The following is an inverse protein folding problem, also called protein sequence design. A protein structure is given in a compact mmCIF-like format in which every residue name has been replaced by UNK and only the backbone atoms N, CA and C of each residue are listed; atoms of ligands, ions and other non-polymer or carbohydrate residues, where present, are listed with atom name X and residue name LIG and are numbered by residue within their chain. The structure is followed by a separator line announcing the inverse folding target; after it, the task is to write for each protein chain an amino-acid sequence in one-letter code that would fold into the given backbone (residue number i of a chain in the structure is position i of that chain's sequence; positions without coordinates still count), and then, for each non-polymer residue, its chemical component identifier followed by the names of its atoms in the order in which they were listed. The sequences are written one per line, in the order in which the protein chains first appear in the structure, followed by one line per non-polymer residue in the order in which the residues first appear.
data_IF_337890383984
#
_entry.id   IF_337890383984
#
_cell.length_a   1.000
_cell.length_b   1.000
_cell.length_c   1.000
_cell.angle_alpha   90.00
_cell.angle_beta   90.00
_cell.angle_gamma   90.00
#
_symmetry.space_group_name_H-M   'P 1'
#
loop_
_entity.id
_entity.type
_entity.pdbx_description
1 polymer ?
#
# COMPACT_ATOMS: atom_id res chain seq x y z
N UNK A 1 10.37 -30.80 30.63
CA UNK A 1 11.26 -31.40 29.63
C UNK A 1 12.82 -31.99 29.60
N UNK A 2 14.12 -31.18 30.21
CA UNK A 2 14.25 -31.64 30.56
C UNK A 2 14.92 -32.11 31.16
N UNK A 3 14.18 -31.62 32.94
CA UNK A 3 13.96 -33.08 33.75
C UNK A 3 13.38 -34.51 33.41
N UNK A 4 12.60 -34.50 32.47
CA UNK A 4 11.86 -35.57 32.19
C UNK A 4 13.29 -37.02 30.90
N UNK A 5 13.56 -35.66 30.42
CA UNK A 5 14.91 -36.56 29.59
C UNK A 5 16.00 -37.30 30.60
N UNK A 6 16.51 -36.29 31.46
CA UNK A 6 17.42 -36.84 32.58
C UNK A 6 16.88 -38.37 33.54
N UNK A 7 15.63 -38.21 33.72
CA UNK A 7 15.16 -39.22 34.23
C UNK A 7 14.82 -40.46 33.67
N UNK A 8 14.35 -39.94 32.47
CA UNK A 8 14.43 -41.55 31.60
C UNK A 8 15.41 -41.98 31.17
N UNK A 9 16.84 -40.91 31.07
CA UNK A 9 17.89 -41.36 31.02
C UNK A 9 18.65 -42.13 31.92
N UNK A 10 18.64 -41.94 33.22
CA UNK A 10 18.82 -42.69 34.47
C UNK A 10 18.14 -43.77 34.68
N UNK A 11 16.98 -43.99 34.27
CA UNK A 11 16.48 -45.24 34.29
C UNK A 11 16.96 -45.98 33.27
N UNK A 12 17.51 -45.42 32.14
CA UNK A 12 18.03 -46.19 30.95
C UNK A 12 19.42 -46.70 31.72
N UNK A 13 20.63 -45.93 32.02
CA UNK A 13 21.74 -46.64 32.54
C UNK A 13 21.24 -47.89 33.73
N UNK A 14 20.71 -47.45 34.95
CA UNK A 14 20.17 -48.55 35.86
C UNK A 14 19.63 -50.00 35.21
N UNK A 15 18.70 -49.48 34.17
CA UNK A 15 18.35 -51.00 33.42
C UNK A 15 19.46 -51.79 32.71
N UNK A 16 20.81 -51.37 32.08
CA UNK A 16 21.60 -51.68 31.53
C UNK A 16 22.67 -52.18 32.87
N UNK A 17 22.76 -51.61 33.53
CA UNK A 17 23.50 -52.24 35.08
C UNK A 17 22.63 -53.64 35.42
N UNK A 18 21.90 -53.54 35.75
CA UNK A 18 20.80 -54.37 35.90
C UNK A 18 20.95 -55.53 35.07
N UNK A 19 21.01 -55.25 33.82
CA UNK A 19 21.00 -56.50 32.92
C UNK A 19 22.82 -57.02 32.79
N UNK A 20 23.60 -56.30 32.70
CA UNK A 20 24.44 -56.84 33.06
C UNK A 20 25.18 -57.42 34.33
N UNK A 21 24.69 -57.28 35.09
CA UNK A 21 24.79 -57.55 36.56
C UNK A 21 23.94 -58.99 36.78
N UNK A 22 23.12 -58.85 35.72
CA UNK A 22 21.77 -60.26 35.61
C UNK A 22 23.22 -61.15 35.13
N UNK A 23 23.47 -60.60 33.71
CA UNK A 23 24.46 -61.64 32.82
C UNK A 23 25.31 -62.13 33.71
N UNK A 24 26.29 -60.96 34.19
CA UNK A 24 27.52 -61.60 35.15
C UNK A 24 27.25 -62.87 36.29
N UNK A 25 25.79 -62.96 36.91
CA UNK A 25 25.30 -64.17 37.96
C UNK A 25 25.20 -65.50 37.14
N UNK A 26 24.13 -65.12 35.32
CA UNK A 26 23.90 -66.27 35.12
C UNK A 26 25.55 -66.76 34.54
N UNK A 27 26.65 -65.90 34.14
CA UNK A 27 27.76 -66.24 33.88
C UNK A 27 28.53 -67.37 35.05
N UNK A 28 28.07 -66.60 36.17
CA UNK A 28 29.25 -67.03 37.62
C UNK A 28 28.27 -68.95 37.91
N UNK A 29 26.78 -68.84 37.57
CA UNK A 29 26.24 -69.72 38.45
C UNK A 29 26.82 -71.21 37.10
N UNK A 30 26.70 -70.59 35.77
CA UNK A 30 26.90 -71.72 35.14
C UNK A 30 28.55 -72.14 35.20
N UNK A 31 29.59 -71.58 35.47
CA UNK A 31 30.69 -71.53 35.64
C UNK A 31 30.72 -72.90 36.89
N UNK A 32 29.69 -72.32 38.22
CA UNK A 32 29.89 -72.93 39.21
C UNK A 32 28.90 -74.23 38.88
N UNK A 33 28.24 -74.53 38.47
CA UNK A 33 27.45 -75.68 38.06
C UNK A 33 28.61 -76.69 37.25
N UNK A 34 29.27 -76.07 36.36
CA UNK A 34 30.06 -76.88 35.17
C UNK A 34 31.19 -77.27 36.09
N UNK A 35 31.63 -77.14 37.49
CA UNK A 35 33.04 -77.64 38.82
C UNK A 35 32.40 -78.75 39.37
N UNK A 36 31.04 -78.32 39.82
CA UNK A 36 30.19 -79.01 40.65
C UNK A 36 29.72 -80.03 40.14
N UNK A 37 30.38 -80.62 39.19
CA UNK A 37 29.40 -81.93 38.15
C UNK A 37 29.83 -83.41 38.90
N UNK A 38 29.42 -84.07 39.45
CA UNK A 38 29.31 -84.96 40.45
C UNK A 38 29.91 -86.64 39.63
N UNK A 39 30.44 -86.43 38.43
CA UNK A 39 31.09 -87.47 37.69
C UNK A 39 32.43 -87.42 37.88
N UNK A 40 33.52 -86.34 37.96
CA UNK A 40 35.07 -86.42 38.40
C UNK A 40 34.91 -87.30 39.88
N UNK A 41 33.88 -87.76 40.79
CA UNK A 41 34.27 -87.89 41.98
C UNK A 41 34.31 -89.47 42.17
N UNK A 42 33.80 -90.02 40.94
CA UNK A 42 33.77 -91.17 40.31
C UNK A 42 35.31 -92.24 40.05
N UNK A 43 36.46 -91.41 40.64
CA UNK A 43 37.38 -92.33 39.75
C UNK A 43 38.19 -93.56 40.85
N UNK A 44 38.24 -94.39 40.16
CA UNK A 44 38.85 -96.04 41.37
C UNK A 44 40.19 -95.01 41.80
N UNK A 45 40.08 -96.10 42.76
CA UNK A 45 41.30 -95.71 44.02
C UNK A 45 42.84 -96.09 43.35
N UNK A 46 43.82 -94.71 43.85
CA UNK A 46 45.20 -94.74 43.38
C UNK A 46 45.76 -95.70 43.55
N UNK A 47 46.47 -96.64 42.85
CA UNK A 47 47.55 -97.90 43.20
C UNK A 47 48.90 -97.25 43.16
N UNK A 48 49.51 -95.87 43.52
CA UNK A 48 50.54 -95.77 43.89
C UNK A 48 50.48 -94.31 44.79
N UNK A 49 51.10 -93.65 46.18
CA UNK A 49 51.91 -93.01 46.69
C UNK A 49 52.12 -91.78 46.48
N UNK A 50 52.47 -91.84 45.14
CA UNK A 50 52.86 -90.74 44.20
C UNK A 50 51.46 -89.47 43.12
N UNK A 51 50.77 -90.96 43.03
CA UNK A 51 49.29 -90.70 42.39
C UNK A 51 48.25 -89.89 43.66
N UNK A 52 48.44 -90.44 44.43
CA UNK A 52 47.67 -89.71 45.35
C UNK A 52 47.99 -88.69 46.16
N UNK A 53 49.48 -88.16 46.31
CA UNK A 53 49.59 -86.48 46.78
C UNK A 53 49.27 -86.04 45.34
N UNK A 54 49.64 -85.83 44.17
CA UNK A 54 48.84 -85.59 43.46
C UNK A 54 47.96 -85.20 43.19
N UNK A 55 46.76 -86.43 42.93
CA UNK A 55 45.29 -85.97 42.35
C UNK A 55 44.66 -85.16 44.27
N UNK A 56 45.57 -85.54 45.16
CA UNK A 56 44.88 -84.53 46.26
C UNK A 56 45.08 -83.18 46.36
N UNK A 57 45.99 -82.73 45.50
CA UNK A 57 46.77 -81.18 45.04
C UNK A 57 45.77 -80.51 44.33
N UNK A 58 45.24 -81.78 43.20
CA UNK A 58 43.98 -81.29 42.09
C UNK A 58 43.05 -80.91 42.58
N UNK A 59 42.38 -81.70 43.71
CA UNK A 59 41.08 -81.89 44.50
C UNK A 59 41.20 -80.95 45.29
N UNK A 60 42.41 -80.49 45.85
CA UNK A 60 42.38 -78.82 46.62
C UNK A 60 42.42 -77.60 46.11
N UNK A 61 42.89 -77.87 45.23
CA UNK A 61 43.23 -76.98 43.99
C UNK A 61 41.58 -76.66 43.19
N UNK A 62 40.83 -77.60 42.78
CA UNK A 62 39.26 -77.70 42.25
C UNK A 62 38.47 -76.91 43.04
N UNK A 63 38.74 -77.33 44.41
CA UNK A 63 37.72 -76.65 45.83
C UNK A 63 37.84 -75.58 46.07
N UNK A 64 39.64 -74.80 46.13
CA UNK A 64 40.13 -73.49 45.97
C UNK A 64 39.54 -72.60 45.26
N UNK A 65 39.23 -73.40 43.96
CA UNK A 65 38.62 -72.62 42.61
C UNK A 65 37.02 -72.02 42.93
N UNK A 66 35.93 -73.76 43.53
CA UNK A 66 35.09 -73.77 43.64
C UNK A 66 34.50 -72.78 44.69
N UNK A 67 35.31 -72.45 45.84
CA UNK A 67 35.03 -71.16 46.73
C UNK A 67 35.13 -69.93 46.45
N UNK A 68 36.46 -70.01 45.47
CA UNK A 68 36.49 -68.58 45.08
C UNK A 68 35.33 -68.25 43.66
N UNK A 69 34.63 -69.32 42.79
CA UNK A 69 33.58 -68.76 42.33
C UNK A 69 32.52 -68.60 43.28
N UNK A 70 31.82 -69.52 44.62
CA UNK A 70 30.95 -69.10 45.48
C UNK A 70 31.34 -67.91 45.86
N UNK A 71 32.07 -67.26 46.32
CA UNK A 71 32.53 -65.86 46.54
C UNK A 71 32.33 -64.89 45.77
N UNK A 72 32.92 -65.33 44.43
CA UNK A 72 32.51 -64.22 43.57
C UNK A 72 31.12 -64.32 43.01
N UNK A 73 29.92 -65.04 42.76
CA UNK A 73 28.59 -65.05 42.51
C UNK A 73 27.93 -64.44 44.11
N UNK A 74 28.20 -64.78 45.03
CA UNK A 74 27.65 -64.23 46.03
C UNK A 74 28.12 -62.60 46.20
N UNK A 75 29.50 -62.09 45.80
CA UNK A 75 29.10 -60.64 45.27
C UNK A 75 28.52 -60.04 44.48
N UNK A 76 28.45 -61.03 42.71
CA UNK A 76 27.41 -60.74 42.12
C UNK A 76 26.27 -60.64 42.36
N UNK A 77 25.57 -61.56 42.92
CA UNK A 77 24.28 -61.58 43.66
C UNK A 77 24.18 -60.41 44.59
N UNK A 78 24.77 -59.53 45.07
CA UNK A 78 24.95 -58.78 45.98
C UNK A 78 25.00 -57.57 44.88
N UNK A 79 25.84 -57.32 44.23
CA UNK A 79 25.43 -56.26 43.00
C UNK A 79 24.07 -56.57 42.38
N UNK A 80 23.57 -57.37 41.96
CA UNK A 80 22.35 -57.73 41.33
C UNK A 80 21.29 -57.03 41.65
N UNK A 81 21.23 -57.17 43.05
CA UNK A 81 19.81 -56.97 44.39
C UNK A 81 20.23 -55.35 44.45
N UNK A 82 21.41 -54.54 44.90
CA UNK A 82 21.53 -53.27 44.66
C UNK A 82 21.12 -52.53 43.20
N UNK A 83 22.01 -53.07 41.99
CA UNK A 83 21.40 -52.60 40.84
C UNK A 83 19.73 -52.44 40.65
N UNK A 84 19.08 -53.71 40.91
CA UNK A 84 17.82 -54.24 40.93
C UNK A 84 16.48 -53.07 41.90
N UNK A 85 17.01 -52.30 42.99
CA UNK A 85 17.02 -51.49 44.05
C UNK A 85 16.75 -50.19 43.56
N UNK A 86 18.03 -49.90 42.65
CA UNK A 86 18.56 -48.25 42.24
C UNK A 86 17.17 -48.45 41.54
N UNK A 87 17.13 -49.90 39.83
CA UNK A 87 16.47 -49.45 39.11
C UNK A 87 15.13 -49.13 39.42
N UNK A 88 14.70 -49.68 40.41
CA UNK A 88 13.09 -49.31 40.79
C UNK A 88 12.88 -47.78 41.72
N UNK A 89 14.03 -47.46 42.31
CA UNK A 89 14.11 -46.33 42.42
C UNK A 89 13.56 -45.11 41.30
N UNK A 90 14.71 -45.24 40.39
CA UNK A 90 14.97 -44.44 39.14
C UNK A 90 13.34 -44.56 38.35
N UNK A 91 12.63 -45.55 38.26
CA UNK A 91 11.48 -46.02 38.00
C UNK A 91 10.60 -45.46 38.14
N UNK A 92 9.91 -45.35 39.67
CA UNK A 92 9.25 -44.59 40.99
C UNK A 92 9.83 -42.96 40.01
N UNK A 93 10.69 -42.48 40.02
CA UNK A 93 10.86 -41.10 40.05
C UNK A 93 10.20 -40.94 38.58
N UNK A 94 10.88 -41.46 37.42
CA UNK A 94 10.35 -41.57 36.26
C UNK A 94 9.03 -41.50 35.92
N UNK A 95 8.27 -42.27 36.72
CA UNK A 95 7.14 -42.27 37.01
C UNK A 95 6.34 -41.00 37.35
N UNK A 96 6.87 -40.77 38.51
CA UNK A 96 6.19 -39.58 39.00
C UNK A 96 6.70 -37.99 38.28
N UNK A 97 7.73 -37.62 37.61
CA UNK A 97 8.50 -36.83 36.49
C UNK A 97 7.50 -36.91 35.69
N UNK A 98 7.41 -38.16 34.45
CA UNK A 98 5.93 -38.00 34.02
C UNK A 98 4.53 -37.89 34.20
N UNK A 99 4.29 -37.79 35.41
CA UNK A 99 2.97 -37.37 35.36
C UNK A 99 2.74 -35.88 35.83
N UNK A 100 4.29 -35.21 35.89
CA UNK A 100 4.15 -34.02 36.07
C UNK A 100 3.98 -33.26 35.18
N UNK A 101 4.93 -33.70 33.71
CA UNK A 101 4.92 -33.37 32.85
C UNK A 101 3.88 -33.38 31.77
N UNK A 102 3.06 -34.50 32.23
CA UNK A 102 1.39 -34.54 31.42
C UNK A 102 0.36 -33.05 31.96
N UNK A 103 0.46 -33.10 33.38
CA UNK A 103 -0.23 -32.33 34.11
C UNK A 103 0.20 -30.95 33.47
N UNK A 104 1.79 -30.56 33.41
CA UNK A 104 1.99 -28.88 33.22
C UNK A 104 1.80 -28.93 31.75
N UNK A 105 1.81 -29.76 30.55
CA UNK A 105 1.14 -29.94 29.23
C UNK A 105 -0.14 -29.22 29.06
N UNK A 106 -0.80 -30.35 29.94
CA UNK A 106 -2.74 -29.54 30.23
C UNK A 106 -2.30 -28.66 30.45
N UNK A 107 -1.61 -28.13 31.52
CA UNK A 107 -1.99 -26.75 31.98
C UNK A 107 -1.93 -25.70 31.15
N UNK A 108 -0.31 -25.87 29.90
CA UNK A 108 0.18 -25.11 29.19
C UNK A 108 -0.78 -24.83 27.99
N UNK A 109 -1.71 -26.03 27.92
CA UNK A 109 -2.64 -26.16 26.54
C UNK A 109 -4.16 -25.30 26.98
N UNK A 110 -4.33 -25.09 28.52
CA UNK A 110 -4.94 -24.22 28.82
C UNK A 110 -5.27 -23.19 28.87
N UNK A 111 -3.83 -22.36 28.83
CA UNK A 111 -3.49 -21.12 28.99
C UNK A 111 -3.39 -20.81 27.39
N UNK A 112 -2.48 -21.36 26.50
CA UNK A 112 -2.34 -21.22 25.12
C UNK A 112 -4.02 -21.00 24.32
N UNK A 113 -4.95 -21.78 25.08
CA UNK A 113 -5.87 -21.50 24.72
C UNK A 113 -7.00 -20.16 25.19
N UNK A 114 -6.32 -19.52 26.42
CA UNK A 114 -6.73 -18.75 27.39
C UNK A 114 -6.32 -17.26 26.46
N UNK A 115 -5.11 -17.56 26.13
CA UNK A 115 -4.25 -16.77 25.15
C UNK A 115 -4.74 -16.41 23.70
N UNK A 116 -5.09 -17.31 22.99
CA UNK A 116 -5.34 -17.30 21.74
C UNK A 116 -7.35 -16.47 21.67
N UNK A 117 -7.62 -16.96 22.90
CA UNK A 117 -9.04 -16.18 23.05
C UNK A 117 -8.82 -14.57 23.30
N UNK A 118 -8.07 -14.36 24.00
CA UNK A 118 -7.98 -12.91 24.36
C UNK A 118 -7.64 -12.22 23.15
N UNK A 119 -6.87 -12.57 22.60
CA UNK A 119 -6.01 -12.39 21.14
C UNK A 119 -7.24 -12.33 20.16
N UNK A 120 -7.89 -13.29 20.18
CA UNK A 120 -9.20 -13.01 18.86
C UNK A 120 -9.96 -11.79 19.78
N UNK A 121 -10.34 -12.05 20.75
CA UNK A 121 -10.96 -10.68 21.45
C UNK A 121 -10.37 -8.85 21.28
N UNK A 122 -9.30 -9.05 21.57
CA UNK A 122 -8.47 -7.78 20.93
C UNK A 122 -8.57 -7.16 19.58
N UNK A 123 -8.60 -8.56 18.32
CA UNK A 123 -8.38 -8.12 17.22
C UNK A 123 -10.10 -8.30 16.62
N UNK A 124 -11.19 -8.14 17.38
CA UNK A 124 -12.24 -8.25 17.06
C UNK A 124 -12.86 -6.81 17.84
N UNK A 125 -12.30 -6.42 18.73
CA UNK A 125 -12.54 -5.02 19.09
C UNK A 125 -13.08 -4.46 18.60
N UNK A 126 -13.86 -3.31 18.96
CA UNK A 126 -14.08 -2.35 18.51
C UNK A 126 -13.16 -1.20 18.66
N UNK A 127 -12.12 -0.92 19.43
CA UNK A 127 -11.15 -0.17 19.12
C UNK A 127 -10.30 -0.65 17.91
N UNK A 128 -10.06 -1.83 18.34
CA UNK A 128 -9.33 -1.96 16.79
C UNK A 128 -10.02 -1.87 14.98
N UNK A 129 -10.59 -2.22 15.37
CA UNK A 129 -11.41 -1.86 14.23
C UNK A 129 -11.77 -0.16 13.59
N UNK A 130 -11.94 0.58 14.66
CA UNK A 130 -11.96 1.93 14.83
C UNK A 130 -10.74 2.45 14.40
N UNK A 131 -8.96 1.73 14.59
CA UNK A 131 -8.21 2.23 14.28
C UNK A 131 -8.12 1.76 12.57
N UNK A 132 -8.34 0.35 12.44
CA UNK A 132 -8.14 0.35 10.94
C UNK A 132 -9.08 0.98 10.02
N UNK A 133 -10.04 1.44 10.52
CA UNK A 133 -10.76 2.37 9.54
C UNK A 133 -9.74 3.57 9.51
N UNK A 134 -9.78 4.56 10.35
CA UNK A 134 -8.93 5.50 10.12
C UNK A 134 -7.55 5.53 9.35
N UNK A 135 -6.88 4.09 9.13
CA UNK A 135 -5.73 4.15 8.89
C UNK A 135 -5.98 4.10 7.44
N UNK A 136 -7.46 3.00 6.81
CA UNK A 136 -7.98 3.40 5.49
C UNK A 136 -8.37 4.68 5.08
N UNK A 137 -8.85 5.65 5.83
CA UNK A 137 -9.26 6.39 5.53
C UNK A 137 -7.65 7.85 5.42
N UNK A 138 -6.91 7.68 6.25
CA UNK A 138 -5.43 7.92 5.83
C UNK A 138 -4.89 7.79 4.81
N UNK A 139 -4.86 6.58 4.41
CA UNK A 139 -4.27 5.97 2.99
C UNK A 139 -4.85 7.26 1.68
N UNK A 140 -6.39 6.98 1.99
CA UNK A 140 -7.00 7.40 0.93
C UNK A 140 -6.65 9.01 0.96
N UNK A 141 -7.17 9.81 2.07
CA UNK A 141 -5.96 11.33 2.09
C UNK A 141 -4.88 11.15 1.60
N UNK A 142 -3.76 10.30 1.71
CA UNK A 142 -2.58 10.25 1.18
C UNK A 142 -2.49 10.42 -0.22
N UNK A 143 -3.30 9.37 -1.12
CA UNK A 143 -3.50 9.03 -2.41
C UNK A 143 -4.22 10.23 -2.77
N UNK A 144 -5.44 11.60 -2.32
CA UNK A 144 -5.51 12.37 -2.70
C UNK A 144 -4.97 12.98 -3.07
N UNK A 145 -3.91 13.44 -1.89
CA UNK A 145 -2.69 14.02 -1.92
C UNK A 145 -1.82 14.29 -2.67
N UNK A 146 -1.77 13.20 -3.11
CA UNK A 146 -0.72 12.96 -3.97
C UNK A 146 -1.27 13.19 -5.70
N UNK A 147 -2.55 12.63 -5.94
CA UNK A 147 -2.72 13.41 -6.59
C UNK A 147 -2.77 14.61 -6.94
N UNK A 148 -3.16 15.43 -5.99
CA UNK A 148 -3.60 16.72 -6.32
C UNK A 148 -2.04 17.38 -6.42
N UNK A 149 -0.96 16.73 -5.77
CA UNK A 149 0.52 17.42 -5.93
C UNK A 149 0.77 17.00 -7.25
N UNK A 150 0.61 15.59 -7.88
CA UNK A 150 0.89 15.57 -9.24
C UNK A 150 0.13 17.02 -10.18
N UNK A 151 -0.71 17.47 -9.98
CA UNK A 151 -1.62 18.11 -10.65
C UNK A 151 -1.51 19.77 -10.71
N UNK A 152 -1.01 20.11 -9.80
CA UNK A 152 0.04 21.30 -9.10
C UNK A 152 1.03 20.96 -10.04
N UNK A 153 1.88 20.47 -10.00
CA UNK A 153 3.17 19.82 -11.07
C UNK A 153 2.74 20.31 -12.73
N UNK A 154 1.35 19.66 -13.47
CA UNK A 154 1.15 19.92 -14.75
C UNK A 154 0.64 21.32 -14.68
N UNK A 155 0.34 22.06 -13.98
CA UNK A 155 -0.13 22.95 -14.02
C UNK A 155 1.16 24.32 -13.99
N UNK A 156 1.97 23.59 -13.09
CA UNK A 156 3.48 25.00 -12.98
C UNK A 156 4.04 24.29 -14.41
N UNK A 157 4.32 23.32 -14.76
CA UNK A 157 4.90 23.14 -16.30
C UNK A 157 3.70 24.28 -17.28
N UNK A 158 2.68 23.41 -17.42
CA UNK A 158 1.78 24.13 -18.39
C UNK A 158 2.30 26.03 -17.99
N UNK A 159 1.97 26.61 -17.13
CA UNK A 159 2.38 28.03 -16.16
C UNK A 159 3.92 28.51 -16.89
N UNK A 160 5.18 27.66 -17.30
CA UNK A 160 6.24 27.90 -17.17
C UNK A 160 6.33 27.71 -18.77
N UNK A 161 5.59 27.35 -19.52
CA UNK A 161 5.61 26.81 -20.99
C UNK A 161 4.45 28.33 -21.66
N UNK A 162 3.16 28.73 -20.99
CA UNK A 162 2.95 29.15 -21.37
C UNK A 162 3.86 31.37 -21.25
N UNK A 163 4.35 31.33 -20.13
CA UNK A 163 5.52 32.58 -19.77
C UNK A 163 6.78 32.25 -20.61
N UNK A 164 7.38 31.27 -20.77
CA UNK A 164 8.48 31.06 -22.11
C UNK A 164 7.62 31.69 -23.37
N UNK A 165 6.65 31.02 -23.67
CA UNK A 165 5.94 31.54 -25.19
C UNK A 165 5.68 33.52 -25.23
N UNK A 166 4.92 33.48 -24.32
CA UNK A 166 5.28 35.25 -23.83
C UNK A 166 6.63 35.73 -24.21
N UNK A 167 7.72 35.78 -23.52
CA UNK A 167 9.06 36.24 -23.68
C UNK A 167 9.03 35.81 -24.91
N UNK A 168 9.21 34.83 -26.12
CA UNK A 168 9.44 34.52 -26.88
C UNK A 168 8.62 35.57 -28.39
N UNK A 169 7.49 35.71 -27.98
CA UNK A 169 6.31 36.57 -28.59
C UNK A 169 6.72 38.06 -28.46
N UNK A 170 7.05 38.75 -26.99
CA UNK A 170 7.33 39.79 -26.57
C UNK A 170 8.90 39.95 -27.62
N UNK A 171 9.53 39.31 -27.78
CA UNK A 171 11.39 39.62 -28.57
C UNK A 171 10.82 39.73 -30.09
N UNK A 172 9.90 38.38 -30.37
CA UNK A 172 9.94 39.30 -31.70
C UNK A 172 8.58 40.33 -32.04
N UNK A 173 8.12 40.81 -31.05
CA UNK A 173 7.56 41.95 -30.94
C UNK A 173 8.33 43.43 -30.79
N UNK A 174 9.09 42.95 -30.36
CA UNK A 174 10.41 44.01 -30.08
C UNK A 174 11.19 44.45 -31.37
N UNK A 175 11.67 43.36 -31.98
CA UNK A 175 12.31 43.33 -33.16
C UNK A 175 11.59 44.01 -34.12
N UNK A 176 10.25 43.79 -34.81
CA UNK A 176 9.44 44.38 -35.61
C UNK A 176 8.98 45.53 -35.35
N UNK A 177 9.12 46.27 -34.05
CA UNK A 177 9.11 47.33 -33.61
C UNK A 177 10.30 48.16 -34.04
N UNK A 178 11.74 47.67 -34.29
CA UNK A 178 12.91 48.57 -34.06
C UNK A 178 13.14 48.66 -35.37
N UNK A 179 12.17 47.27 -36.31
CA UNK A 179 12.65 47.19 -38.24
C UNK A 179 11.57 48.54 -38.69
N UNK A 180 10.32 48.30 -37.40
CA UNK A 180 9.75 49.68 -38.53
C UNK A 180 10.55 51.07 -37.88
N UNK A 181 10.52 50.98 -36.70
CA UNK A 181 11.44 52.81 -36.43
C UNK A 181 12.71 52.82 -37.24
N UNK A 182 13.87 51.65 -37.73
CA UNK A 182 14.65 52.39 -38.91
C UNK A 182 14.02 52.30 -39.98
N UNK A 183 12.91 51.76 -40.35
CA UNK A 183 12.40 52.07 -41.27
C UNK A 183 11.97 53.69 -41.58
N UNK A 184 11.18 53.82 -40.51
CA UNK A 184 10.76 55.18 -40.53
C UNK A 184 11.63 56.32 -40.56
N UNK A 185 12.89 56.15 -39.34
CA UNK A 185 14.37 57.14 -39.49
C UNK A 185 14.76 57.71 -41.27
N UNK A 186 14.79 56.43 -42.18
CA UNK A 186 14.82 55.95 -43.55
C UNK A 186 14.36 57.43 -43.72
N UNK A 187 13.00 56.70 -44.39
CA UNK A 187 11.79 57.37 -44.94
C UNK A 187 11.80 59.33 -44.61
N UNK A 188 12.09 59.35 -43.08
CA UNK A 188 12.25 60.84 -42.58
C UNK A 188 13.58 61.27 -43.17
N UNK A 189 14.98 60.58 -43.19
CA UNK A 189 15.93 60.74 -43.66
C UNK A 189 16.01 61.32 -45.66
N UNK A 190 15.04 60.45 -45.87
CA UNK A 190 14.99 60.26 -47.53
C UNK A 190 14.24 61.50 -47.88
N UNK A 191 12.97 61.75 -46.71
CA UNK A 191 12.14 62.93 -47.25
C UNK A 191 12.88 64.60 -47.17
N UNK A 192 13.90 64.58 -45.94
CA UNK A 192 14.85 65.58 -46.25
C UNK A 192 15.46 66.12 -47.25
N UNK A 193 16.12 64.56 -47.94
CA UNK A 193 17.35 64.69 -48.93
C UNK A 193 16.41 65.16 -50.14
N UNK A 194 14.77 65.14 -50.32
CA UNK A 194 14.16 65.30 -51.67
C UNK A 194 14.17 67.41 -51.37
N UNK A 195 14.40 67.87 -53.04
CA UNK A 195 14.21 68.90 -52.97
C UNK A 195 12.96 69.37 -52.82
N UNK A 196 12.82 70.43 -52.16
CA UNK A 196 11.59 71.52 -51.86
C UNK A 196 11.00 71.95 -53.16
N UNK A 197 10.24 71.62 -53.73
CA UNK A 197 9.41 72.02 -54.95
C UNK A 197 8.80 73.87 -54.82
N UNK A 198 10.15 74.45 -55.11
CA UNK A 198 9.51 76.34 -55.39
C UNK A 198 9.04 75.90 -56.78
N UNK A 199 7.68 75.57 -56.38
CA UNK A 199 6.83 75.29 -57.79
C UNK A 199 5.22 75.27 -57.03
N UNK A 200 4.62 76.73 -57.23
CA UNK A 200 3.26 76.69 -56.58
C UNK A 200 2.71 76.16 -58.06
N UNK A 201 1.99 74.91 -57.80
CA UNK A 201 1.27 73.88 -58.73
C UNK A 201 -0.10 74.14 -57.87
N UNK A 202 -0.84 74.89 -58.79
CA UNK A 202 -2.16 74.46 -58.78
C UNK A 202 -2.25 73.17 -58.76
N UNK A 203 -3.38 72.69 -58.08
CA UNK A 203 -3.80 71.54 -57.45
C UNK A 203 -5.60 71.41 -58.12
N UNK A 204 -5.73 70.06 -59.06
CA UNK A 204 -6.91 69.85 -59.69
C UNK A 204 -7.50 69.18 -58.70
N UNK A 205 -9.46 69.34 -59.03
CA UNK A 205 -9.78 69.53 -58.02
C UNK A 205 -10.39 67.54 -57.62
N UNK A 206 -9.58 67.25 -57.40
CA UNK A 206 -9.68 65.81 -57.13
C UNK A 206 -8.33 65.18 -56.52
N UNK A 207 -7.61 65.64 -55.62
CA UNK A 207 -7.15 65.14 -54.92
C UNK A 207 -7.66 65.05 -53.66
N UNK A 208 -7.40 63.82 -52.25
CA UNK A 208 -7.87 63.77 -51.15
C UNK A 208 -6.82 64.25 -50.05
N UNK A 209 -6.45 65.32 -49.43
CA UNK A 209 -6.01 65.35 -48.51
C UNK A 209 -6.34 64.66 -47.22
N UNK A 210 -5.22 63.77 -46.53
CA UNK A 210 -5.78 63.73 -44.92
C UNK A 210 -4.55 64.16 -44.97
N UNK A 211 -5.25 65.05 -43.45
CA UNK A 211 -4.61 66.31 -42.36
C UNK A 211 -5.30 65.60 -40.64
N UNK A 212 -4.02 65.48 -40.19
CA UNK A 212 -4.11 64.64 -38.96
C UNK A 212 -4.78 65.86 -38.33
N UNK A 213 -6.37 65.36 -37.21
CA UNK A 213 -6.61 66.72 -36.50
C UNK A 213 -6.00 66.64 -35.12
N UNK A 214 -6.15 68.11 -34.22
CA UNK A 214 -5.32 68.55 -33.02
C UNK A 214 -5.66 67.84 -31.72
N UNK A 215 -5.90 66.55 -31.75
CA UNK A 215 -6.73 66.31 -30.64
C UNK A 215 -6.11 64.64 -30.55
N UNK A 216 -6.41 63.51 -29.60
CA UNK A 216 -5.75 62.26 -29.67
C UNK A 216 -7.30 61.34 -29.82
N UNK A 217 -7.12 60.25 -30.47
CA UNK A 217 -8.00 59.51 -29.96
C UNK A 217 -9.77 59.27 -30.57
N UNK A 218 -9.74 59.92 -32.17
CA UNK A 218 -10.79 59.53 -32.72
C UNK A 218 -10.41 59.37 -34.31
N UNK A 219 -10.68 58.00 -35.01
CA UNK A 219 -10.26 57.92 -36.00
C UNK A 219 -11.91 57.63 -37.35
N UNK A 220 -12.50 58.43 -37.87
CA UNK A 220 -13.39 58.46 -38.32
C UNK A 220 -13.38 57.67 -40.15
N UNK A 221 -14.39 56.52 -40.94
CA UNK A 221 -14.17 56.61 -41.83
C UNK A 221 -14.92 57.69 -42.77
N UNK A 222 -14.65 57.89 -43.92
CA UNK A 222 -15.23 58.66 -44.70
C UNK A 222 -16.25 57.42 -45.43
N UNK A 223 -17.74 57.83 -46.07
CA UNK A 223 -18.60 56.67 -46.24
C UNK A 223 -17.90 55.56 -47.51
N UNK A 224 -18.49 54.43 -47.41
CA UNK A 224 -18.57 53.71 -48.59
C UNK A 224 -19.13 53.98 -49.89
N UNK A 225 -17.69 53.22 -50.89
CA UNK A 225 -18.86 52.82 -52.32
C UNK A 225 -17.57 51.61 -52.86
N UNK A 226 -17.92 50.71 -53.55
CA UNK A 226 -17.72 49.89 -54.48
C UNK A 226 -16.79 48.92 -53.75
N UNK A 227 -16.41 47.78 -54.87
CA UNK A 227 -16.73 46.21 -54.33
C UNK A 227 -16.05 45.47 -53.98
N UNK A 228 -16.51 44.05 -53.46
CA UNK A 228 -15.50 43.01 -53.22
C UNK A 228 -14.85 42.66 -54.31
N UNK A 229 -13.84 42.13 -53.74
CA UNK A 229 -12.85 41.09 -54.83
C UNK A 229 -13.00 40.02 -53.99
N UNK A 230 -13.49 38.87 -54.84
CA UNK A 230 -13.54 37.50 -54.32
C UNK A 230 -12.12 37.28 -54.65
N UNK A 231 -11.10 36.52 -53.37
CA UNK A 231 -10.21 35.88 -54.07
C UNK A 231 -9.73 34.25 -52.94
N UNK A 232 -10.65 32.70 -53.84
CA UNK A 232 -10.96 31.99 -52.93
C UNK A 232 -9.66 31.36 -52.82
N UNK A 233 -9.38 31.00 -51.60
CA UNK A 233 -8.58 29.42 -51.36
C UNK A 233 -7.20 29.17 -51.72
N UNK A 234 -6.40 28.83 -51.07
CA UNK A 234 -6.44 27.42 -50.37
C UNK A 234 -4.85 27.20 -49.16
N UNK A 235 -4.21 26.28 -48.84
CA UNK A 235 -4.11 26.10 -47.76
C UNK A 235 -2.87 25.56 -46.70
N UNK A 236 -2.86 25.36 -45.29
CA UNK A 236 -1.66 24.70 -44.69
C UNK A 236 -1.20 25.33 -43.62
N UNK A 237 -1.49 24.67 -42.55
CA UNK A 237 -1.31 23.73 -41.56
C UNK A 237 -2.14 23.91 -40.27
N UNK A 238 -2.63 23.23 -39.89
CA UNK A 238 -2.77 22.03 -39.00
C UNK A 238 -2.62 22.93 -36.80
N UNK A 239 -4.00 23.55 -36.55
CA UNK A 239 -4.34 23.76 -35.37
C UNK A 239 -5.23 22.31 -35.24
N UNK A 240 -5.16 21.30 -34.62
CA UNK A 240 -6.45 20.72 -34.14
C UNK A 240 -6.88 21.03 -32.54
N UNK A 241 -7.41 22.34 -32.54
CA UNK A 241 -8.12 22.61 -30.89
C UNK A 241 -9.72 21.16 -31.84
N UNK A 242 -10.39 20.58 -30.64
CA UNK A 242 -11.48 20.16 -31.12
C UNK A 242 -12.36 21.58 -31.15
N UNK A 243 -12.94 21.97 -32.26
CA UNK A 243 -13.86 23.47 -31.85
C UNK A 243 -15.45 22.66 -30.96
N UNK A 244 -15.21 22.78 -29.64
CA UNK A 244 -16.05 22.65 -29.08
C UNK A 244 -17.58 23.15 -29.65
N UNK A 245 -18.32 22.38 -29.70
CA UNK A 245 -19.72 22.87 -30.62
C UNK A 245 -20.58 22.90 -29.57
N UNK A 246 -20.91 24.66 -29.05
CA UNK A 246 -21.58 25.00 -28.33
C UNK A 246 -22.81 25.21 -28.54
N UNK A 247 -23.98 25.05 -27.13
CA UNK A 247 -25.58 25.52 -28.05
C UNK A 247 -25.80 26.59 -26.72
N UNK A 248 -26.12 27.16 -27.23
CA UNK A 248 -27.05 28.68 -26.40
C UNK A 248 -28.40 28.62 -25.69
N UNK A 249 -28.17 28.11 -24.60
CA UNK A 249 -29.25 27.23 -23.77
C UNK A 249 -30.44 28.88 -22.64
N UNK A 250 -31.28 28.32 -22.63
CA UNK A 250 -31.52 29.25 -21.10
C UNK A 250 -32.01 28.82 -20.06
N UNK A 251 -31.29 29.36 -18.84
CA UNK A 251 -31.50 28.65 -17.96
C UNK A 251 -32.08 29.09 -16.48
N UNK A 252 -33.25 28.86 -15.99
CA UNK A 252 -34.78 29.93 -15.30
C UNK A 252 -35.02 29.06 -14.04
N UNK A 253 -35.48 30.10 -13.18
CA UNK A 253 -36.01 29.66 -12.13
C UNK A 253 -37.56 30.09 -11.77
N UNK A 254 -38.27 29.55 -11.19
CA UNK A 254 -39.54 30.66 -10.79
C UNK A 254 -39.75 30.87 -9.32
N UNK A 255 -39.69 32.31 -9.21
CA UNK A 255 -39.97 32.48 -7.97
C UNK A 255 -40.83 33.33 -7.52
N UNK A 256 -41.04 33.77 -5.92
CA UNK A 256 -42.22 34.27 -5.79
C UNK A 256 -42.11 36.22 -5.75
N UNK A 257 -40.97 36.56 -5.21
CA UNK A 257 -40.24 37.98 -5.20
C UNK A 257 -39.13 38.38 -5.82
N UNK A 258 -39.07 39.75 -6.22
CA UNK A 258 -37.61 39.93 -6.37
C UNK A 258 -36.57 39.62 -5.67
N UNK A 259 -35.64 38.85 -5.92
CA UNK A 259 -34.61 38.38 -4.80
C UNK A 259 -33.08 37.80 -5.78
N UNK A 260 -32.68 38.10 -5.19
CA UNK A 260 -30.93 37.89 -5.60
C UNK A 260 -31.20 36.66 -5.68
N UNK A 261 -30.84 36.06 -6.87
CA UNK A 261 -30.55 34.23 -7.69
C UNK A 261 -29.81 34.45 -8.23
N UNK A 262 -28.88 33.31 -8.03
CA UNK A 262 -27.48 32.79 -8.35
C UNK A 262 -27.56 31.71 -9.18
N UNK A 263 -26.93 31.24 -10.22
CA UNK A 263 -26.57 29.85 -10.76
C UNK A 263 -25.48 29.47 -10.61
N UNK A 264 -25.10 28.48 -9.55
CA UNK A 264 -24.17 26.95 -10.33
C UNK A 264 -23.76 26.16 -11.09
N UNK A 265 -22.99 25.49 -11.44
CA UNK A 265 -22.73 24.84 -12.03
C UNK A 265 -21.81 24.13 -12.11
N UNK A 266 -21.92 22.60 -12.95
CA UNK A 266 -20.79 22.17 -13.41
C UNK A 266 -19.81 22.96 -14.33
N UNK A 267 -20.32 23.17 -15.48
CA UNK A 267 -20.06 24.42 -16.55
C UNK A 267 -18.76 25.34 -16.06
N UNK A 268 -18.91 25.67 -14.60
CA UNK A 268 -18.23 26.75 -13.81
C UNK A 268 -17.24 26.03 -12.80
N UNK A 269 -17.19 24.68 -12.90
CA UNK A 269 -16.77 23.62 -11.89
C UNK A 269 -17.25 23.81 -10.89
N UNK A 270 -18.43 24.53 -10.38
CA UNK A 270 -19.10 24.88 -9.15
C UNK A 270 -18.39 25.86 -8.49
N UNK A 271 -17.02 26.45 -9.07
CA UNK A 271 -16.57 27.70 -8.44
C UNK A 271 -16.97 28.87 -8.20
N UNK A 272 -17.82 28.96 -9.55
CA UNK A 272 -18.40 30.58 -9.60
C UNK A 272 -20.32 30.57 -9.45
N UNK A 273 -20.16 32.04 -9.59
CA UNK A 273 -21.60 31.86 -9.29
C UNK A 273 -22.16 33.02 -10.49
N UNK A 274 -23.02 33.05 -11.20
CA UNK A 274 -23.63 33.75 -12.06
C UNK A 274 -24.55 34.06 -11.71
N UNK A 275 -24.79 35.72 -11.68
CA UNK A 275 -26.20 36.36 -11.12
C UNK A 275 -27.56 35.75 -12.18
N UNK A 276 -28.42 35.28 -11.96
CA UNK A 276 -29.61 35.76 -12.82
C UNK A 276 -30.17 37.14 -13.06
N UNK A 277 -30.60 37.56 -14.48
CA UNK A 277 -31.38 38.59 -14.63
C UNK A 277 -33.26 37.85 -14.81
N UNK A 278 -33.90 39.31 -14.29
CA UNK A 278 -35.09 38.75 -14.28
C UNK A 278 -35.90 38.88 -16.00
N UNK A 279 -36.57 38.12 -16.21
CA UNK A 279 -36.95 37.12 -17.11
C UNK A 279 -38.49 37.35 -17.74
N UNK A 280 -39.23 37.94 -16.71
CA UNK A 280 -41.03 38.33 -16.71
C UNK A 280 -41.89 38.17 -15.30
N UNK A 281 -42.29 38.42 -15.25
CA UNK A 281 -43.35 37.78 -13.65
C UNK A 281 -42.73 37.05 -13.16
N UNK A 282 -42.18 37.07 -11.58
CA UNK A 282 -41.77 35.50 -11.02
C UNK A 282 -41.10 34.79 -11.76
N UNK A 283 -40.13 35.50 -12.58
CA UNK A 283 -38.86 33.95 -13.32
C UNK A 283 -37.05 35.25 -13.57
N UNK A 284 -36.59 34.45 -13.50
CA UNK A 284 -35.01 35.15 -12.93
C UNK A 284 -34.29 33.76 -14.18
N UNK A 285 -33.02 34.02 -14.27
CA UNK A 285 -32.51 33.34 -15.21
C UNK A 285 -30.64 33.77 -16.17
N UNK A 286 -30.26 32.52 -16.87
CA UNK A 286 -28.91 33.29 -17.42
C UNK A 286 -29.17 32.85 -18.84
N UNK A 287 -28.74 33.27 -19.71
CA UNK A 287 -28.48 32.59 -20.90
C UNK A 287 -26.78 32.07 -21.35
N UNK A 288 -26.65 31.17 -21.67
CA UNK A 288 -25.04 30.44 -21.43
C UNK A 288 -24.89 29.38 -22.54
N UNK A 289 -23.69 29.74 -23.54
CA UNK A 289 -23.53 29.01 -24.85
C UNK A 289 -22.72 27.64 -23.74
N UNK A 290 -23.48 26.67 -24.10
CA UNK A 290 -23.01 24.92 -23.55
C UNK A 290 -22.40 24.19 -24.71
N UNK A 291 -20.96 23.55 -24.46
CA UNK A 291 -20.60 22.32 -24.29
C UNK A 291 -21.96 21.22 -24.29
N UNK A 292 -21.78 20.27 -26.15
CA UNK A 292 -22.37 19.34 -25.83
C UNK A 292 -22.07 18.72 -23.92
N UNK A 293 -23.06 18.37 -24.00
CA UNK A 293 -22.59 17.22 -22.56
C UNK A 293 -23.95 17.18 -21.53
N UNK A 294 -23.64 16.60 -20.51
CA UNK A 294 -24.18 16.36 -18.93
C UNK A 294 -23.88 17.70 -18.20
N UNK A 295 -24.81 18.48 -18.26
CA UNK A 295 -24.56 19.44 -16.97
C UNK A 295 -25.34 19.58 -16.30
N UNK A 296 -24.60 19.31 -14.95
CA UNK A 296 -25.50 19.76 -12.98
C UNK A 296 -25.65 21.54 -12.81
N UNK A 297 -26.61 22.14 -12.48
CA UNK A 297 -26.69 22.87 -11.79
C UNK A 297 -27.47 23.32 -10.28
N UNK A 298 -27.54 24.42 -10.04
CA UNK A 298 -28.36 24.44 -8.74
C UNK A 298 -28.50 26.44 -8.38
N UNK A 299 -29.53 26.42 -7.79
CA UNK A 299 -29.75 27.93 -7.75
C UNK A 299 -29.34 28.40 -6.40
N UNK A 300 -28.67 29.60 -6.16
CA UNK A 300 -28.68 30.20 -4.67
C UNK A 300 -29.29 30.85 -4.53
N UNK A 301 -31.03 31.12 -3.71
CA UNK A 301 -31.45 32.58 -3.45
C UNK A 301 -31.65 32.65 -2.36
N UNK A 302 -31.58 33.61 -1.61
CA UNK A 302 -31.49 34.41 -0.38
C UNK A 302 -30.70 33.20 0.41
N UNK A 303 -29.73 32.68 -0.10
CA UNK A 303 -28.71 32.25 0.87
C UNK A 303 -29.33 30.73 0.64
N UNK A 304 -30.19 30.26 0.07
CA UNK A 304 -31.00 28.55 0.29
C UNK A 304 -30.66 28.02 -1.29
N UNK A 305 -30.14 27.09 -1.25
CA UNK A 305 -29.68 26.00 -2.12
C UNK A 305 -31.57 25.37 -2.86
N UNK A 306 -31.61 25.85 -4.02
CA UNK A 306 -32.93 25.36 -4.69
C UNK A 306 -32.89 24.89 -6.20
N UNK A 307 -33.55 24.29 -6.13
CA UNK A 307 -33.99 23.38 -8.10
C UNK A 307 -34.78 24.20 -8.75
N UNK A 308 -35.01 24.56 -9.97
CA UNK A 308 -35.97 24.97 -10.71
C UNK A 308 -36.93 23.64 -10.73
N UNK A 309 -38.11 24.35 -10.71
CA UNK A 309 -39.29 23.10 -11.42
C UNK A 309 -38.72 22.89 -12.42
N UNK A 310 -38.66 23.46 -13.73
CA UNK A 310 -38.44 23.34 -15.08
C UNK A 310 -37.68 22.42 -15.26
N UNK A 311 -36.72 21.75 -14.54
CA UNK A 311 -35.29 20.94 -15.33
C UNK A 311 -35.63 19.65 -14.17
N UNK A 312 -35.41 18.67 -14.84
CA UNK A 312 -35.10 17.46 -14.15
C UNK A 312 -33.91 17.13 -12.84
N UNK A 313 -34.45 16.86 -11.71
CA UNK A 313 -33.38 16.51 -10.85
C UNK A 313 -32.82 15.32 -11.26
N UNK A 314 -31.74 15.19 -10.13
CA UNK A 314 -30.59 14.01 -10.05
C UNK A 314 -29.79 13.91 -8.66
N UNK A 315 -29.98 13.12 -7.73
CA UNK A 315 -29.26 13.14 -6.34
C UNK A 315 -27.68 13.52 -6.42
N UNK A 316 -27.84 14.23 -5.78
CA UNK A 316 -25.90 14.69 -5.51
C UNK A 316 -25.38 14.25 -4.76
N UNK A 317 -25.73 13.15 -3.59
CA UNK A 317 -24.74 12.56 -3.04
C UNK A 317 -24.08 13.20 -1.66
N UNK A 318 -24.83 14.64 -1.67
CA UNK A 318 -24.68 15.36 0.26
C UNK A 318 -26.35 15.19 0.04
N UNK A 319 -27.10 14.29 -0.15
CA UNK A 319 -28.87 14.25 0.55
C UNK A 319 -29.42 15.46 0.06
N UNK A 320 -29.16 15.81 -1.11
CA UNK A 320 -30.07 16.75 -1.88
C UNK A 320 -29.85 16.65 -3.48
N UNK A 321 -30.49 17.42 -3.98
CA UNK A 321 -31.22 17.29 -5.25
C UNK A 321 -30.16 18.67 -6.49
N UNK A 322 -29.65 18.36 -7.64
CA UNK A 322 -29.30 19.34 -8.44
C UNK A 322 -30.05 19.10 -9.76
N UNK A 323 -30.57 20.44 -10.50
CA UNK A 323 -30.69 20.04 -11.97
C UNK A 323 -29.64 19.39 -12.83
N UNK A 324 -30.40 18.93 -13.74
CA UNK A 324 -29.88 17.74 -15.06
C UNK A 324 -30.56 18.77 -16.30
N UNK A 325 -29.12 19.44 -16.80
CA UNK A 325 -29.39 19.52 -18.46
C UNK A 325 -28.57 18.79 -19.19
N UNK A 326 -29.13 18.18 -20.40
CA UNK A 326 -28.01 17.33 -21.31
C UNK A 326 -28.18 18.25 -22.67
N UNK A 327 -27.13 18.35 -23.16
CA UNK A 327 -27.16 19.21 -24.58
C UNK A 327 -26.53 18.37 -25.37
N UNK A 328 -26.95 17.75 -26.59
CA UNK A 328 -27.18 16.95 -27.74
C UNK A 328 -26.50 18.06 -28.81
#
# INVERSE_FOLDING_TARGET
KKEKEESEWHLGEHKEWLSNSKEKVAYLQNQLNLLSDPERLALPPPSSPKMRSALENTDESAKAQIRSLETKLQLANQSFRNSEAERQKYEQINRDTMKHVVQLENENGRLRGITEELSSKLRDSASVQVLDEKDARLRDLADERSRLQWRIGELCQWWSDAKWKIGELEAGLAHQRHLLDTANIKIQSLNEQAPQPSTTYVMPPSSYSVSQPPFPNQWRFANTCLPSPVYALTPLCHSHLPTCETKRVKIEIEHGNQQDIFLMGSFLDWKWALRCDPIGEGKSGVTLDLPRGRHEFRFLVDGRWLTSSLHTKVPNGLGGDNNLLCIE
#
